data_IF_903962433709
#
_entry.id   IF_903962433709
#
_cell.length_a   1.000
_cell.length_b   1.000
_cell.length_c   1.000
_cell.angle_alpha   90.00
_cell.angle_beta   90.00
_cell.angle_gamma   90.00
#
_symmetry.space_group_name_H-M   'P 1'
#
loop_
_entity.id
_entity.type
_entity.pdbx_description
1 polymer ?
#
# COMPACT_ATOMS: atom_id res chain seq x y z
N UNK A 1 6.15 -48.82 -7.46
CA UNK A 1 7.12 -48.95 -6.76
C UNK A 1 7.42 -47.43 -6.46
N UNK A 2 7.79 -47.06 -5.29
CA UNK A 2 8.12 -45.03 -5.30
C UNK A 2 9.26 -45.05 -5.84
N UNK A 3 9.32 -43.76 -6.75
CA UNK A 3 10.48 -43.59 -7.57
C UNK A 3 11.65 -43.34 -6.72
N UNK A 4 13.07 -43.64 -6.76
CA UNK A 4 14.10 -44.33 -6.24
C UNK A 4 14.43 -42.44 -5.98
N UNK A 5 14.05 -41.50 -6.82
CA UNK A 5 14.10 -39.89 -6.87
C UNK A 5 13.51 -39.39 -5.78
N UNK A 6 12.33 -39.88 -5.30
CA UNK A 6 11.40 -39.64 -3.93
C UNK A 6 12.22 -40.38 -2.68
N UNK A 7 12.63 -41.57 -3.05
CA UNK A 7 13.65 -41.98 -1.61
C UNK A 7 15.19 -41.65 -1.49
N UNK A 8 15.25 -40.98 -2.45
CA UNK A 8 16.74 -40.12 -2.03
C UNK A 8 16.66 -39.34 -1.41
N UNK A 9 15.35 -38.30 -1.94
CA UNK A 9 14.99 -36.73 -1.83
C UNK A 9 14.67 -36.86 -0.18
N UNK A 10 13.81 -38.08 0.12
CA UNK A 10 13.40 -38.35 1.13
C UNK A 10 14.42 -39.41 2.47
N UNK A 11 15.36 -39.41 1.97
CA UNK A 11 16.57 -39.94 2.73
C UNK A 11 17.74 -38.88 3.34
N UNK A 12 18.01 -37.68 2.04
CA UNK A 12 18.35 -36.64 2.21
C UNK A 12 17.90 -35.37 3.54
N UNK A 13 16.53 -35.61 3.14
CA UNK A 13 15.62 -35.03 3.69
C UNK A 13 15.65 -34.87 5.78
N UNK A 14 15.54 -36.23 5.86
CA UNK A 14 16.00 -36.79 7.10
C UNK A 14 17.15 -36.38 8.21
N UNK A 15 18.61 -36.42 7.31
CA UNK A 15 19.53 -36.19 8.20
C UNK A 15 19.48 -35.06 7.66
N UNK A 16 18.96 -33.94 7.27
CA UNK A 16 19.24 -32.34 7.28
C UNK A 16 18.88 -32.05 8.67
N UNK A 17 19.74 -31.48 9.33
CA UNK A 17 19.89 -31.21 10.29
C UNK A 17 19.45 -29.57 10.23
N UNK A 18 18.49 -29.09 10.46
CA UNK A 18 18.50 -27.39 10.52
C UNK A 18 19.27 -26.81 11.57
N UNK A 19 20.08 -25.73 11.22
CA UNK A 19 20.15 -24.50 12.10
C UNK A 19 18.88 -23.87 12.38
N UNK A 20 19.16 -23.81 14.02
CA UNK A 20 17.97 -22.91 14.94
C UNK A 20 18.09 -21.91 13.78
N UNK A 21 16.24 -21.86 13.78
CA UNK A 21 15.38 -20.80 13.23
C UNK A 21 16.06 -19.54 13.35
N UNK A 22 16.69 -18.50 14.68
CA UNK A 22 17.88 -17.52 14.70
C UNK A 22 18.64 -17.61 13.68
N UNK A 23 19.30 -18.46 13.77
CA UNK A 23 20.84 -18.61 12.50
C UNK A 23 20.50 -18.52 11.37
N UNK A 24 19.03 -18.95 10.90
CA UNK A 24 18.48 -18.64 9.94
C UNK A 24 17.96 -17.80 9.36
N UNK A 25 17.18 -17.42 10.20
CA UNK A 25 16.56 -15.49 9.81
C UNK A 25 18.07 -14.42 10.05
N UNK A 26 18.66 -15.05 10.86
CA UNK A 26 20.34 -13.77 10.53
C UNK A 26 21.25 -14.37 9.81
N UNK A 27 21.10 -15.14 9.17
CA UNK A 27 21.97 -15.52 7.82
C UNK A 27 21.37 -14.69 6.78
N UNK A 28 19.40 -15.37 6.55
CA UNK A 28 18.65 -14.29 5.61
C UNK A 28 19.09 -12.79 5.83
N UNK A 29 19.46 -12.38 7.02
CA UNK A 29 19.17 -10.75 7.01
C UNK A 29 20.71 -10.47 6.45
N UNK A 30 21.60 -11.44 6.88
CA UNK A 30 23.04 -10.89 6.52
C UNK A 30 23.34 -10.77 4.85
N UNK A 31 22.65 -11.90 4.32
CA UNK A 31 22.69 -11.54 2.83
C UNK A 31 21.93 -10.43 2.42
N UNK A 32 20.81 -10.15 2.70
CA UNK A 32 20.14 -8.93 1.97
C UNK A 32 20.77 -7.57 2.24
N UNK A 33 21.32 -7.92 3.82
CA UNK A 33 22.11 -6.24 3.34
C UNK A 33 23.50 -6.40 1.85
N UNK A 34 24.33 -7.33 1.97
CA UNK A 34 24.88 -7.58 1.02
C UNK A 34 24.80 -7.34 -0.40
N UNK A 35 23.47 -7.78 -0.58
CA UNK A 35 22.94 -7.37 -1.69
C UNK A 35 22.98 -6.21 -2.27
N UNK A 36 21.81 -5.38 -1.45
CA UNK A 36 21.68 -3.47 -1.49
C UNK A 36 23.42 -3.08 -0.99
N UNK A 37 24.31 -3.51 -1.15
CA UNK A 37 25.63 -2.55 -1.19
C UNK A 37 26.22 -2.82 -2.22
N UNK A 38 26.33 -3.80 -3.40
CA UNK A 38 26.76 -4.11 -4.20
C UNK A 38 26.13 -3.57 -5.67
N UNK A 39 24.58 -3.05 -5.60
CA UNK A 39 23.92 -2.63 -6.69
C UNK A 39 24.02 -1.29 -6.46
N UNK A 40 25.27 -0.42 -5.53
CA UNK A 40 25.13 0.88 -5.50
C UNK A 40 26.59 1.31 -6.29
N UNK A 41 26.85 0.27 -6.90
CA UNK A 41 28.47 0.54 -7.43
C UNK A 41 28.35 0.61 -9.19
N UNK A 42 27.47 0.08 -9.29
CA UNK A 42 27.59 -0.24 -10.98
C UNK A 42 26.99 1.13 -11.84
N UNK A 43 26.90 2.13 -11.18
CA UNK A 43 26.27 3.78 -12.17
C UNK A 43 26.90 4.96 -13.31
N UNK A 44 28.60 4.20 -12.76
CA UNK A 44 29.85 5.76 -13.17
C UNK A 44 30.44 5.50 -14.33
N UNK A 45 29.86 3.85 -15.02
CA UNK A 45 30.64 3.87 -16.39
C UNK A 45 30.39 4.03 -17.80
N UNK A 46 28.56 4.60 -17.61
CA UNK A 46 28.39 4.70 -19.27
C UNK A 46 28.23 5.68 -19.85
N UNK A 47 28.73 6.77 -19.94
CA UNK A 47 28.56 7.81 -20.29
C UNK A 47 29.75 8.39 -21.26
N UNK A 48 30.02 7.73 -22.50
CA UNK A 48 30.58 7.92 -23.67
C UNK A 48 30.50 6.98 -25.17
N UNK A 49 29.09 7.07 -25.53
CA UNK A 49 29.06 6.58 -27.07
C UNK A 49 27.52 7.00 -27.50
N UNK A 50 27.47 8.14 -27.80
CA UNK A 50 26.10 8.30 -28.68
C UNK A 50 26.20 9.45 -29.32
N UNK A 51 27.07 9.55 -30.52
CA UNK A 51 27.43 10.77 -31.51
C UNK A 51 27.95 9.08 -33.09
N UNK A 52 26.74 9.00 -33.65
CA UNK A 52 26.72 8.81 -34.72
C UNK A 52 25.61 8.04 -35.22
N UNK A 53 24.75 8.31 -36.20
CA UNK A 53 23.35 7.77 -36.92
C UNK A 53 22.33 8.33 -37.37
N UNK A 54 22.12 9.35 -37.52
CA UNK A 54 20.98 10.13 -38.29
C UNK A 54 21.06 9.22 -39.54
N UNK A 55 19.42 8.40 -39.77
CA UNK A 55 19.46 8.25 -41.22
C UNK A 55 17.86 8.68 -41.20
N UNK A 56 17.38 8.71 -42.05
CA UNK A 56 15.98 9.48 -42.71
C UNK A 56 14.74 8.30 -42.81
N UNK A 57 13.45 8.10 -42.34
CA UNK A 57 12.51 7.29 -42.82
C UNK A 57 11.24 8.57 -43.19
N UNK A 58 11.14 8.44 -44.36
CA UNK A 58 10.11 9.95 -44.62
C UNK A 58 9.20 9.03 -45.32
N UNK A 59 7.86 8.70 -44.29
CA UNK A 59 6.59 7.65 -44.83
C UNK A 59 5.55 8.86 -44.65
N UNK A 60 4.60 9.04 -45.81
CA UNK A 60 3.60 9.74 -45.84
C UNK A 60 2.29 9.73 -45.25
N UNK A 61 1.42 10.75 -44.93
CA UNK A 61 0.33 10.11 -44.27
C UNK A 61 -0.76 9.49 -45.05
N UNK A 62 -1.30 8.41 -44.09
CA UNK A 62 -2.53 7.93 -44.91
C UNK A 62 -3.71 8.45 -44.35
N UNK A 63 -4.51 8.60 -45.20
CA UNK A 63 -5.94 9.08 -44.84
C UNK A 63 -6.93 8.51 -44.19
N UNK A 64 -7.49 9.46 -42.83
CA UNK A 64 -8.13 9.27 -42.19
C UNK A 64 -10.03 8.66 -42.27
N UNK A 65 -10.26 7.60 -41.53
CA UNK A 65 -11.35 7.09 -42.07
C UNK A 65 -12.66 7.76 -41.20
N UNK A 66 -14.21 7.69 -42.29
CA UNK A 66 -14.93 8.86 -42.05
C UNK A 66 -15.14 8.52 -40.46
N UNK A 67 -16.03 9.26 -40.16
CA UNK A 67 -16.28 9.10 -38.90
C UNK A 67 -18.32 8.73 -38.54
N UNK A 68 -18.45 7.78 -38.10
CA UNK A 68 -20.22 7.52 -37.96
C UNK A 68 -20.51 8.47 -36.71
N UNK A 69 -22.45 8.79 -37.10
CA UNK A 69 -22.78 9.50 -36.71
C UNK A 69 -23.14 9.35 -35.33
N UNK A 70 -23.22 10.70 -34.76
CA UNK A 70 -23.54 10.64 -33.19
C UNK A 70 -24.86 9.97 -33.34
N UNK A 71 -25.48 9.28 -32.76
CA UNK A 71 -27.05 8.84 -32.17
C UNK A 71 -27.24 8.87 -30.87
N UNK A 72 -27.89 9.98 -29.94
CA UNK A 72 -29.18 9.63 -29.49
C UNK A 72 -28.76 9.98 -27.97
N UNK A 73 -29.22 10.68 -27.58
CA UNK A 73 -29.38 11.41 -25.99
C UNK A 73 -30.13 10.96 -25.62
N UNK A 74 -30.35 10.23 -24.26
CA UNK A 74 -31.16 9.60 -23.76
C UNK A 74 -31.68 11.15 -22.35
N UNK A 75 -32.60 12.10 -22.71
CA UNK A 75 -33.40 12.08 -21.58
C UNK A 75 -33.71 11.96 -20.08
N UNK A 76 -32.76 12.20 -19.52
CA UNK A 76 -32.97 12.16 -17.93
C UNK A 76 -34.57 12.27 -17.39
N UNK A 77 -35.25 11.16 -16.56
CA UNK A 77 -36.20 11.10 -15.79
C UNK A 77 -36.15 12.05 -14.45
N UNK A 78 -37.06 12.69 -14.12
CA UNK A 78 -36.69 12.91 -12.81
C UNK A 78 -37.98 12.13 -11.82
N UNK A 79 -37.57 11.38 -10.57
CA UNK A 79 -38.03 11.07 -9.64
C UNK A 79 -37.65 10.97 -8.52
N UNK A 80 -38.50 11.26 -7.42
CA UNK A 80 -38.85 11.82 -6.52
C UNK A 80 -37.97 12.42 -4.95
N UNK A 81 -38.94 13.30 -4.48
CA UNK A 81 -38.78 13.80 -2.92
C UNK A 81 -39.13 12.78 -1.93
N UNK A 82 -38.59 12.20 -0.64
CA UNK A 82 -39.18 12.48 0.35
C UNK A 82 -38.47 13.28 1.83
N UNK A 83 -39.20 14.31 1.86
CA UNK A 83 -39.97 14.50 3.07
C UNK A 83 -39.12 14.28 4.62
N UNK A 84 -39.33 15.57 5.43
CA UNK A 84 -38.69 15.71 6.16
C UNK A 84 -38.96 15.47 7.75
N UNK A 85 -38.56 15.17 8.80
CA UNK A 85 -38.88 15.31 10.10
C UNK A 85 -39.40 13.79 10.81
N UNK A 86 -39.16 13.65 12.05
CA UNK A 86 -39.08 14.09 13.48
C UNK A 86 -37.64 14.31 14.19
N UNK A 87 -37.35 15.33 15.03
CA UNK A 87 -36.60 15.40 16.29
C UNK A 87 -36.44 14.29 17.26
N UNK A 88 -36.05 13.43 17.94
CA UNK A 88 -35.92 13.00 19.41
C UNK A 88 -34.78 13.40 20.20
N UNK A 89 -34.79 14.57 21.22
CA UNK A 89 -34.99 14.99 22.04
C UNK A 89 -34.88 13.74 23.17
N UNK A 90 -33.49 13.55 23.74
CA UNK A 90 -33.39 12.52 25.02
C UNK A 90 -32.18 12.14 25.70
N UNK A 91 -31.80 13.29 26.74
CA UNK A 91 -31.00 13.23 27.58
C UNK A 91 -31.32 12.13 28.82
N UNK A 92 -30.34 11.33 29.17
CA UNK A 92 -29.95 11.74 30.53
C UNK A 92 -28.38 11.53 30.76
N UNK A 93 -27.93 12.22 31.46
CA UNK A 93 -26.64 12.29 32.50
C UNK A 93 -26.69 10.68 33.19
N UNK A 94 -26.26 10.20 33.58
CA UNK A 94 -25.68 9.81 34.92
C UNK A 94 -24.19 10.05 35.19
N UNK A 95 -24.04 11.02 36.42
CA UNK A 95 -23.06 11.09 36.97
C UNK A 95 -22.67 9.29 37.88
N UNK A 96 -20.99 9.07 38.02
CA UNK A 96 -20.23 7.98 38.68
C UNK A 96 -19.06 8.06 38.56
N UNK A 97 -18.43 8.84 39.67
CA UNK A 97 -17.02 8.51 39.73
C UNK A 97 -16.95 7.18 40.96
N UNK A 98 -15.80 6.36 40.97
CA UNK A 98 -14.99 6.14 42.18
C UNK A 98 -13.71 5.99 41.66
N UNK A 99 -13.23 6.93 42.51
CA UNK A 99 -11.64 6.69 42.55
C UNK A 99 -11.05 5.30 43.20
N UNK A 100 -9.89 4.82 41.93
CA UNK A 100 -9.15 3.84 43.21
C UNK A 100 -7.57 4.20 42.43
N UNK A 101 -7.27 4.80 43.12
CA UNK A 101 -5.28 4.87 43.82
C UNK A 101 -5.13 3.47 43.56
N UNK A 102 -4.42 2.78 42.16
CA UNK A 102 -3.12 1.83 42.20
C UNK A 102 -2.14 2.18 41.56
N UNK A 103 -1.06 2.16 42.55
CA UNK A 103 0.20 1.95 42.61
C UNK A 103 1.26 2.43 41.23
N UNK A 104 2.28 2.72 41.33
CA UNK A 104 3.04 3.07 39.37
C UNK A 104 3.94 1.48 40.16
N UNK A 105 3.79 0.87 39.08
CA UNK A 105 5.01 -0.65 38.88
C UNK A 105 5.60 0.16 37.64
N UNK A 106 7.08 -0.33 38.19
CA UNK A 106 8.21 0.08 37.07
C UNK A 106 8.14 -0.34 35.64
N UNK A 107 8.71 0.23 34.44
CA UNK A 107 9.20 -0.17 33.51
C UNK A 107 9.67 -1.41 33.16
N UNK A 108 9.25 -2.30 32.68
CA UNK A 108 10.49 -3.92 32.46
C UNK A 108 11.37 -3.08 31.19
N UNK A 109 12.62 -2.90 31.55
CA UNK A 109 13.42 -2.87 31.14
C UNK A 109 13.93 -4.18 29.97
N UNK A 110 12.85 -4.28 29.11
CA UNK A 110 13.04 -5.09 27.99
C UNK A 110 13.84 -4.74 26.63
N UNK A 111 14.94 -4.98 26.40
CA UNK A 111 15.94 -4.93 25.50
C UNK A 111 15.28 -5.07 24.10
N UNK A 112 14.60 -4.36 23.65
CA UNK A 112 13.67 -4.38 22.34
C UNK A 112 14.68 -4.57 21.16
N UNK A 113 14.65 -5.53 20.44
CA UNK A 113 15.37 -5.61 19.34
C UNK A 113 14.63 -4.56 18.47
N UNK A 114 14.39 -4.01 17.20
CA UNK A 114 14.27 -3.05 16.75
C UNK A 114 13.31 -3.91 15.86
N UNK A 115 12.10 -4.14 15.93
CA UNK A 115 11.49 -4.39 14.66
C UNK A 115 10.92 -3.53 13.91
N UNK A 116 10.68 -3.69 12.67
CA UNK A 116 10.47 -3.08 11.57
C UNK A 116 9.37 -2.15 11.56
N UNK A 117 8.54 -2.41 12.71
CA UNK A 117 6.92 -1.32 12.54
C UNK A 117 7.63 -0.35 14.06
N UNK A 118 7.86 0.74 12.99
CA UNK A 118 8.38 2.26 13.40
C UNK A 118 6.93 2.61 14.03
N UNK A 119 7.40 2.64 15.52
CA UNK A 119 6.21 3.50 16.42
C UNK A 119 6.34 5.39 16.41
N UNK A 120 7.00 5.51 15.33
CA UNK A 120 7.16 6.56 15.27
C UNK A 120 5.96 7.76 15.85
N UNK A 121 6.63 8.43 17.01
CA UNK A 121 5.70 9.46 17.41
C UNK A 121 5.18 10.93 16.58
N UNK A 122 5.80 11.33 15.81
CA UNK A 122 5.45 11.91 14.82
C UNK A 122 4.24 11.95 13.48
N UNK A 123 3.86 10.58 13.61
CA UNK A 123 2.95 9.86 13.56
C UNK A 123 2.11 9.42 14.65
N UNK A 124 0.96 10.65 14.62
CA UNK A 124 0.04 10.18 16.10
C UNK A 124 -0.62 8.79 15.80
N UNK A 125 -1.33 8.71 16.89
CA UNK A 125 -1.86 7.17 16.69
C UNK A 125 -3.39 7.27 15.85
N UNK A 126 -3.87 8.30 15.84
CA UNK A 126 -5.15 8.93 15.40
C UNK A 126 -5.23 8.87 14.27
N UNK A 127 -4.32 9.01 13.59
CA UNK A 127 -3.97 9.09 12.24
C UNK A 127 -3.68 7.59 11.44
N UNK A 128 -3.76 6.84 12.45
CA UNK A 128 -3.56 4.94 11.86
C UNK A 128 -5.14 4.40 12.35
N UNK A 129 -5.26 3.62 11.49
CA UNK A 129 -6.59 2.67 11.22
C UNK A 129 -6.58 2.18 12.29
N UNK A 130 -7.83 2.26 12.91
CA UNK A 130 -8.43 1.25 14.50
C UNK A 130 -9.40 0.14 14.06
N UNK A 131 -8.89 -0.49 15.22
CA UNK A 131 -9.91 -2.02 14.83
C UNK A 131 -11.86 -1.63 15.00
N UNK A 132 -11.93 -0.19 15.52
CA UNK A 132 -13.55 0.27 15.47
C UNK A 132 -14.26 0.79 13.72
N UNK A 133 -12.65 1.14 12.96
CA UNK A 133 -12.95 1.43 11.54
C UNK A 133 -12.97 -0.06 10.52
N UNK A 134 -12.53 -1.01 11.19
CA UNK A 134 -13.00 -2.40 10.38
C UNK A 134 -13.90 -3.40 10.43
N UNK A 135 -14.57 -3.78 9.25
CA UNK A 135 -15.62 -4.60 9.90
C UNK A 135 -15.00 -6.06 11.14
N UNK A 136 -16.50 -5.79 11.79
CA UNK A 136 -16.04 -6.90 12.89
C UNK A 136 -15.56 -8.53 12.52
N UNK A 137 -14.49 -8.96 13.55
CA UNK A 137 -13.67 -10.11 13.43
C UNK A 137 -12.12 -9.96 13.19
N UNK A 138 -12.09 -8.87 12.92
CA UNK A 138 -10.46 -8.17 12.50
C UNK A 138 -9.77 -8.04 14.22
N UNK A 139 -8.62 -8.34 13.85
CA UNK A 139 -7.70 -8.16 15.45
C UNK A 139 -6.63 -7.70 14.83
N UNK A 140 -6.19 -6.33 15.56
CA UNK A 140 -4.57 -5.84 15.87
C UNK A 140 -3.75 -6.63 15.42
N UNK A 141 -3.04 -7.49 14.82
CA UNK A 141 -2.03 -8.29 14.45
C UNK A 141 -0.37 -7.72 14.56
N UNK A 142 -0.11 -6.51 14.81
CA UNK A 142 1.21 -5.66 15.47
C UNK A 142 0.95 -4.56 14.44
N UNK A 143 2.65 -4.50 14.28
CA UNK A 143 3.47 -3.25 13.44
C UNK A 143 4.38 -3.86 12.58
N UNK A 144 4.30 -4.75 12.36
CA UNK A 144 5.09 -5.61 11.68
C UNK A 144 4.87 -5.21 10.24
N UNK A 145 5.59 -4.68 9.27
CA UNK A 145 5.21 -4.08 7.97
C UNK A 145 6.64 -4.75 7.35
N UNK A 146 7.07 -6.07 7.54
CA UNK A 146 8.18 -6.84 6.92
C UNK A 146 7.00 -7.52 5.57
N UNK A 147 7.97 -7.52 4.86
CA UNK A 147 7.37 -8.22 3.41
C UNK A 147 7.03 -7.36 2.12
N UNK A 148 6.66 -8.43 0.93
CA UNK A 148 6.54 -7.75 -0.23
C UNK A 148 4.90 -7.19 -0.73
N UNK A 149 4.77 -6.51 0.43
CA UNK A 149 3.11 -5.94 -0.09
C UNK A 149 2.99 -5.01 -0.23
N UNK A 150 4.09 -3.93 -0.44
CA UNK A 150 4.21 -2.65 -0.65
C UNK A 150 3.98 -2.51 -2.76
N UNK A 151 3.24 -1.35 -2.76
CA UNK A 151 3.01 -1.05 -4.53
C UNK A 151 4.93 -1.14 -4.63
N UNK A 152 5.50 -0.95 -4.44
CA UNK A 152 7.31 -0.95 -4.59
C UNK A 152 7.30 -2.06 -4.85
N UNK A 153 6.89 -3.16 -4.16
CA UNK A 153 7.37 -4.54 -4.40
C UNK A 153 6.67 -5.34 -5.41
N UNK A 154 5.98 -4.51 -6.06
CA UNK A 154 4.93 -4.83 -7.32
C UNK A 154 5.81 -4.49 -8.71
N UNK A 155 6.54 -3.24 -8.43
CA UNK A 155 6.92 -2.39 -9.28
C UNK A 155 8.50 -2.95 -10.01
N UNK A 156 9.49 -4.10 -9.21
CA UNK A 156 10.25 -5.10 -9.93
C UNK A 156 10.00 -5.89 -11.13
N UNK A 157 8.55 -5.46 -11.32
CA UNK A 157 7.96 -6.60 -12.66
C UNK A 157 7.60 -5.56 -13.82
N UNK A 158 8.09 -3.96 -13.62
CA UNK A 158 7.80 -3.31 -14.53
C UNK A 158 8.91 -3.15 -14.95
N UNK A 159 8.90 -2.93 -16.81
CA UNK A 159 10.38 -2.63 -17.22
C UNK A 159 10.71 -1.07 -16.88
N UNK A 160 11.97 -0.76 -16.98
CA UNK A 160 12.39 0.62 -16.70
C UNK A 160 12.59 0.76 -15.53
N UNK A 161 12.98 1.73 -14.94
CA UNK A 161 13.16 2.62 -13.25
C UNK A 161 12.37 3.37 -12.77
N UNK A 162 11.72 2.59 -11.74
CA UNK A 162 10.51 2.85 -11.30
C UNK A 162 11.15 4.34 -9.67
N UNK A 163 10.95 5.10 -9.90
CA UNK A 163 11.08 6.27 -9.05
C UNK A 163 10.55 5.84 -7.48
N UNK A 164 11.55 6.05 -6.33
CA UNK A 164 10.67 6.33 -4.95
C UNK A 164 9.44 7.24 -5.27
N UNK A 165 8.54 6.11 -4.22
CA UNK A 165 6.90 6.75 -3.86
C UNK A 165 7.08 7.31 -2.83
N UNK A 166 7.97 7.45 -2.50
CA UNK A 166 8.36 8.33 -0.96
C UNK A 166 9.31 9.14 -0.53
N UNK A 167 9.03 10.37 -2.14
CA UNK A 167 9.84 11.41 -1.86
C UNK A 167 10.15 12.57 -0.32
N UNK A 168 10.55 12.61 0.41
CA UNK A 168 10.67 13.60 1.60
C UNK A 168 10.23 12.94 2.73
N UNK A 169 10.09 11.76 2.41
CA UNK A 169 9.83 10.98 3.88
C UNK A 169 10.73 11.42 4.88
N UNK A 170 10.19 12.06 6.07
CA UNK A 170 10.62 11.95 7.32
C UNK A 170 10.21 11.00 8.61
N UNK A 171 8.70 10.55 8.30
CA UNK A 171 8.47 9.32 8.97
C UNK A 171 7.41 8.76 8.65
N UNK A 172 7.31 7.43 9.20
CA UNK A 172 6.50 5.80 9.27
C UNK A 172 5.89 5.72 10.32
N UNK A 173 4.94 5.18 10.06
CA UNK A 173 4.12 4.25 11.26
C UNK A 173 3.36 3.15 10.31
N UNK A 174 3.52 1.86 11.07
CA UNK A 174 2.26 0.44 10.00
C UNK A 174 1.63 -0.04 11.17
N UNK A 175 0.55 -0.62 10.67
CA UNK A 175 -0.57 -1.32 11.55
C UNK A 175 -1.09 -2.59 10.60
N UNK A 176 -1.00 -3.88 11.52
CA UNK A 176 -1.88 -4.50 10.38
C UNK A 176 -2.67 -5.48 10.76
N UNK A 177 -3.97 -5.95 10.18
CA UNK A 177 -4.98 -6.55 10.66
C UNK A 177 -5.47 -7.69 10.20
N UNK A 178 -5.25 -8.66 10.85
CA UNK A 178 -6.42 -9.73 10.19
C UNK A 178 -7.43 -10.37 10.96
N UNK A 179 -8.09 -10.81 9.69
CA UNK A 179 -9.72 -11.92 10.43
C UNK A 179 -9.03 -13.38 9.51
N UNK A 180 -9.95 -14.17 10.36
CA UNK A 180 -10.51 -15.25 9.54
C UNK A 180 -10.50 -15.52 8.09
N UNK A 181 -10.64 -14.37 7.39
CA UNK A 181 -11.04 -14.83 5.52
C UNK A 181 -10.35 -13.52 5.04
N UNK A 182 -9.32 -12.38 5.88
CA UNK A 182 -8.58 -11.34 5.29
C UNK A 182 -7.92 -10.86 5.88
N UNK A 183 -7.05 -10.04 5.27
CA UNK A 183 -6.13 -9.33 6.42
C UNK A 183 -5.85 -7.84 5.46
N UNK A 184 -5.02 -6.79 6.12
CA UNK A 184 -4.99 -5.64 5.79
C UNK A 184 -3.61 -5.43 6.20
N UNK A 185 -3.25 -4.56 5.38
CA UNK A 185 -1.40 -3.63 5.78
C UNK A 185 -1.50 -2.19 5.80
N UNK A 186 -1.37 -1.29 6.48
CA UNK A 186 -1.59 0.37 6.19
C UNK A 186 0.13 0.49 6.64
N UNK A 187 0.34 1.64 6.41
CA UNK A 187 1.66 2.19 6.32
C UNK A 187 0.91 3.75 5.58
N UNK A 188 1.16 4.24 6.90
CA UNK A 188 1.32 6.05 7.32
C UNK A 188 2.63 6.18 6.88
N UNK A 189 2.86 7.68 5.89
CA UNK A 189 4.20 8.02 5.84
C UNK A 189 4.01 9.81 6.31
N UNK A 190 5.05 10.21 6.82
CA UNK A 190 4.77 11.63 6.89
C UNK A 190 5.85 12.39 6.01
N UNK A 191 5.71 13.61 5.43
CA UNK A 191 6.50 13.74 4.08
C UNK A 191 6.47 15.63 4.65
N UNK A 192 8.13 16.00 4.24
CA UNK A 192 8.42 17.45 4.27
C UNK A 192 7.64 18.11 3.54
N UNK A 193 7.45 19.62 3.45
CA UNK A 193 7.26 20.56 2.51
C UNK A 193 5.88 19.86 1.78
N UNK A 194 6.28 19.73 0.23
CA UNK A 194 5.00 19.50 -0.59
C UNK A 194 5.04 17.70 -0.85
N UNK A 195 6.23 17.22 -0.35
CA UNK A 195 6.41 16.05 -0.69
C UNK A 195 5.29 14.84 -0.45
N UNK A 196 4.56 14.97 0.40
CA UNK A 196 3.44 13.92 -0.03
C UNK A 196 2.40 14.28 -1.15
N UNK A 197 2.45 15.67 -1.69
CA UNK A 197 1.53 15.67 -3.19
C UNK A 197 2.46 14.84 -4.21
N UNK A 198 3.83 15.31 -4.66
CA UNK A 198 4.78 14.56 -5.19
C UNK A 198 4.48 13.05 -4.63
N UNK A 199 4.29 12.67 -3.59
CA UNK A 199 4.43 11.45 -3.46
C UNK A 199 3.25 10.60 -3.86
N UNK A 200 1.93 11.14 -3.90
CA UNK A 200 0.93 10.80 -4.58
C UNK A 200 1.02 10.93 -6.35
N UNK A 201 1.32 11.65 -6.79
CA UNK A 201 1.83 11.96 -8.44
C UNK A 201 2.66 11.14 -8.60
N UNK A 202 3.95 10.56 -7.90
CA UNK A 202 4.48 9.62 -7.94
C UNK A 202 3.86 8.35 -7.95
N UNK A 203 2.86 8.32 -7.41
CA UNK A 203 2.17 6.81 -7.42
C UNK A 203 1.18 6.33 -8.78
N UNK A 204 0.41 7.94 -9.13
CA UNK A 204 0.06 7.93 -10.79
C UNK A 204 0.89 7.41 -11.99
N UNK A 205 2.44 8.49 -11.50
CA UNK A 205 3.20 8.01 -13.20
C UNK A 205 4.21 6.58 -12.80
N UNK A 206 4.06 5.90 -11.22
CA UNK A 206 4.51 4.71 -11.75
C UNK A 206 3.65 3.74 -11.87
N UNK A 207 2.36 3.40 -11.59
CA UNK A 207 1.16 2.91 -12.08
C UNK A 207 0.94 3.47 -13.85
N UNK A 208 0.94 4.13 -13.89
CA UNK A 208 0.73 4.77 -15.68
C UNK A 208 1.92 4.17 -16.41
N UNK A 209 3.34 4.63 -16.15
CA UNK A 209 4.10 3.94 -16.60
C UNK A 209 4.90 2.86 -16.40
N UNK A 210 4.34 1.96 -15.81
CA UNK A 210 4.52 0.37 -15.67
C UNK A 210 3.83 -0.19 -17.07
N UNK A 211 5.23 -0.89 -17.75
CA UNK A 211 5.04 -1.69 -18.98
C UNK A 211 5.36 -3.10 -18.19
N UNK A 212 4.31 -4.06 -17.91
CA UNK A 212 4.70 -5.43 -17.01
C UNK A 212 5.73 -6.22 -17.84
N UNK A 213 6.79 -6.98 -17.75
CA UNK A 213 7.74 -8.07 -18.60
C UNK A 213 6.99 -8.77 -19.08
N UNK A 214 6.03 -9.23 -18.41
CA UNK A 214 5.08 -10.88 -18.92
C UNK A 214 4.05 -10.50 -19.20
N UNK A 215 3.38 -11.22 -20.33
CA UNK A 215 2.18 -10.99 -20.73
C UNK A 215 0.94 -11.58 -20.17
N UNK A 216 -0.15 -10.75 -19.68
CA UNK A 216 -0.98 -11.31 -19.05
C UNK A 216 -1.13 -10.53 -17.50
N UNK A 217 0.64 -9.65 -16.94
CA UNK A 217 0.73 -8.93 -15.85
C UNK A 217 -0.03 -7.79 -16.67
N UNK A 218 -0.27 -6.95 -15.44
CA UNK A 218 -1.18 -5.62 -15.42
C UNK A 218 -0.69 -4.78 -13.89
N UNK A 219 -0.59 -3.54 -14.03
CA UNK A 219 -1.05 -2.71 -13.07
C UNK A 219 -2.04 -1.49 -13.71
N UNK A 220 -2.53 -1.44 -13.04
CA UNK A 220 -3.57 -0.08 -12.87
C UNK A 220 -4.60 1.08 -11.84
N UNK A 221 -4.82 2.09 -12.38
CA UNK A 221 -5.55 2.85 -11.45
C UNK A 221 -7.20 2.10 -11.63
N UNK A 222 -7.44 1.78 -10.56
CA UNK A 222 -8.75 1.34 -11.27
C UNK A 222 -10.36 2.47 -10.36
N UNK A 223 -9.90 3.10 -9.29
CA UNK A 223 -10.40 4.61 -9.45
C UNK A 223 -9.66 5.60 -8.70
N UNK A 224 -10.41 6.43 -8.72
CA UNK A 224 -9.76 7.66 -7.97
C UNK A 224 -11.33 9.01 -7.07
N UNK A 225 -10.69 9.76 -6.43
CA UNK A 225 -11.81 10.60 -5.39
C UNK A 225 -12.52 9.43 -4.59
N UNK A 226 -11.90 8.45 -4.08
CA UNK A 226 -12.80 7.77 -3.50
C UNK A 226 -12.95 8.72 -2.23
N UNK A 227 -12.34 9.43 -1.23
CA UNK A 227 -11.88 9.80 -0.30
C UNK A 227 -11.62 11.44 -0.24
N UNK A 228 -12.10 12.45 -1.26
CA UNK A 228 -11.44 13.28 -1.95
C UNK A 228 -10.45 13.22 -2.79
N UNK A 229 -10.13 14.61 -3.45
CA UNK A 229 -9.36 14.49 -4.76
C UNK A 229 -8.07 13.85 -4.60
N UNK A 230 -7.96 13.46 -3.83
CA UNK A 230 -6.29 12.88 -3.41
C UNK A 230 -6.13 11.61 -3.02
N UNK A 231 -7.37 10.98 -3.40
CA UNK A 231 -7.10 9.15 -3.11
C UNK A 231 -7.22 8.77 -4.48
N UNK A 232 -6.76 7.38 -4.49
CA UNK A 232 -7.11 6.54 -5.56
C UNK A 232 -7.07 5.34 -5.39
N UNK A 233 -7.52 3.99 -6.05
CA UNK A 233 -6.93 2.85 -5.60
C UNK A 233 -6.21 2.07 -6.87
N UNK A 234 -4.93 1.16 -6.72
CA UNK A 234 -4.51 0.54 -7.51
C UNK A 234 -4.75 -0.60 -7.64
N UNK A 235 -4.84 -1.53 -8.87
CA UNK A 235 -5.13 -2.58 -8.92
C UNK A 235 -3.36 -3.50 -9.75
N UNK A 236 -3.43 -4.35 -8.95
CA UNK A 236 -1.88 -5.51 -9.97
C UNK A 236 -3.24 -6.97 -9.95
N UNK A 237 -2.54 -7.30 -11.32
CA UNK A 237 -2.38 -8.35 -11.46
C UNK A 237 -1.01 -9.20 -11.87
N UNK A 238 -0.36 -10.04 -11.01
CA UNK A 238 1.05 -10.38 -11.48
C UNK A 238 1.61 -11.56 -11.12
N UNK A 239 1.79 -12.47 -12.10
CA UNK A 239 2.16 -13.93 -11.77
C UNK A 239 0.67 -14.72 -11.71
N UNK A 240 -0.69 -14.02 -11.92
CA UNK A 240 -2.23 -14.65 -11.40
C UNK A 240 -2.31 -14.17 -10.44
N UNK A 241 -1.29 -12.98 -9.30
CA UNK A 241 -1.65 -13.24 -8.04
C UNK A 241 -2.56 -11.65 -8.35
N UNK A 242 -3.50 -11.42 -7.97
CA UNK A 242 -4.15 -9.95 -7.60
C UNK A 242 -4.39 -9.36 -6.49
N UNK A 243 -4.02 -8.08 -6.12
CA UNK A 243 -3.52 -6.95 -5.19
C UNK A 243 -4.38 -5.66 -5.24
N UNK A 244 -4.77 -5.28 -4.49
CA UNK A 244 -5.51 -3.69 -4.11
C UNK A 244 -4.75 -2.96 -3.11
N UNK A 245 -4.33 -1.88 -3.37
CA UNK A 245 -4.05 -0.53 -2.47
C UNK A 245 -4.61 0.51 -2.70
N UNK A 246 -4.97 0.82 -1.55
CA UNK A 246 -5.35 1.94 -1.75
C UNK A 246 -4.80 3.34 -1.09
N UNK A 247 -4.25 4.65 -1.43
CA UNK A 247 -3.36 5.41 -1.34
C UNK A 247 -4.78 6.78 -1.46
N UNK A 248 -4.31 7.43 0.11
CA UNK A 248 -5.16 8.36 0.56
C UNK A 248 -3.85 9.65 0.97
N UNK A 249 -4.30 10.74 0.49
CA UNK A 249 -3.58 11.99 1.33
C UNK A 249 -4.37 12.76 1.89
N UNK A 250 -3.78 13.50 3.06
CA UNK A 250 -4.19 14.55 4.00
C UNK A 250 -2.64 15.48 4.25
N UNK A 251 -2.96 16.63 3.90
CA UNK A 251 -2.35 17.30 4.55
C UNK A 251 -0.44 16.60 4.08
N UNK A 252 0.28 16.73 5.05
CA UNK A 252 1.61 15.97 4.86
C UNK A 252 1.57 14.88 5.21
N UNK A 253 0.27 14.03 5.23
CA UNK A 253 0.91 12.47 5.31
C UNK A 253 -0.11 12.11 4.19
N UNK A 254 0.77 10.51 3.76
CA UNK A 254 0.23 9.63 2.92
C UNK A 254 -0.21 8.28 3.83
N UNK A 255 -1.32 7.80 3.32
CA UNK A 255 -1.33 6.22 3.46
C UNK A 255 -1.33 5.73 2.32
N UNK A 256 -0.97 4.15 2.26
CA UNK A 256 -0.70 3.15 1.76
C UNK A 256 -1.68 2.07 2.61
N UNK A 257 -2.23 1.74 2.36
CA UNK A 257 -3.30 0.14 2.58
C UNK A 257 -3.57 -0.97 1.40
N UNK A 258 -3.07 -2.02 1.81
CA UNK A 258 -3.18 -3.36 1.05
C UNK A 258 -3.97 -4.13 1.52
N UNK A 259 -5.06 -5.02 0.49
CA UNK A 259 -6.41 -5.18 1.09
C UNK A 259 -5.99 -6.08 0.69
N UNK A 260 -5.91 -7.50 1.11
CA UNK A 260 -5.72 -8.85 0.72
C UNK A 260 -7.38 -9.38 0.12
N UNK A 261 -8.29 -8.85 0.55
CA UNK A 261 -9.71 -8.79 -0.06
C UNK A 261 -9.36 -7.95 -1.17
N UNK A 262 -10.33 -8.63 -2.59
CA UNK A 262 -10.16 -7.26 -3.88
C UNK A 262 -11.31 -6.30 -3.80
N UNK A 263 -11.72 -5.59 -3.16
CA UNK A 263 -12.94 -5.30 -3.46
C UNK A 263 -13.00 -4.35 -4.66
N UNK A 264 -14.43 -4.17 -5.15
CA UNK A 264 -14.36 -2.97 -5.72
C UNK A 264 -14.48 -1.87 -5.48
N UNK A 265 -14.25 -1.16 -6.22
CA UNK A 265 -13.96 0.99 -5.68
C UNK A 265 -14.79 1.03 -4.88
N UNK A 266 -16.32 0.81 -5.70
CA UNK A 266 -17.57 1.13 -4.33
C UNK A 266 -17.31 0.61 -2.85
N UNK A 267 -16.98 -0.84 -2.95
CA UNK A 267 -16.87 -1.81 -1.27
C UNK A 267 -15.47 -0.75 -0.85
N UNK A 268 -14.55 -0.58 -1.75
CA UNK A 268 -13.54 0.10 -0.76
C UNK A 268 -13.39 1.37 -0.29
N UNK A 269 -14.56 1.97 -0.87
CA UNK A 269 -14.84 3.73 -0.99
C UNK A 269 -15.23 3.95 0.79
N UNK A 270 -15.62 3.17 1.47
CA UNK A 270 -15.92 3.39 3.13
C UNK A 270 -14.50 3.27 3.72
N UNK A 271 -13.65 2.13 3.41
CA UNK A 271 -12.24 2.07 3.98
C UNK A 271 -11.46 3.34 3.63
N UNK A 272 -11.29 4.21 2.24
CA UNK A 272 -10.79 5.43 2.28
C UNK A 272 -11.17 6.29 2.57
N UNK A 273 -12.59 6.80 3.00
CA UNK A 273 -12.68 7.23 3.74
C UNK A 273 -12.57 7.43 4.93
N UNK A 274 -12.81 6.23 5.80
CA UNK A 274 -12.13 5.91 7.42
C UNK A 274 -10.85 6.09 7.38
N UNK A 275 -9.92 5.82 6.78
CA UNK A 275 -8.27 6.44 6.24
C UNK A 275 -8.02 8.18 6.33
N UNK A 276 -8.69 8.51 5.31
CA UNK A 276 -8.96 9.83 5.07
C UNK A 276 -9.23 10.63 6.43
N UNK A 277 -10.29 10.06 7.40
CA UNK A 277 -10.57 10.74 8.51
C UNK A 277 -9.74 10.56 9.38
N UNK A 278 -8.59 9.29 9.43
CA UNK A 278 -7.90 9.18 10.45
C UNK A 278 -6.70 10.08 10.11
N UNK A 279 -6.24 10.15 8.60
CA UNK A 279 -4.92 10.86 8.79
C UNK A 279 -5.43 12.79 8.95
N UNK A 280 -6.51 12.81 8.48
CA UNK A 280 -6.94 14.71 8.83
C UNK A 280 -7.29 14.61 10.63
N UNK A 281 -7.16 13.44 11.10
CA UNK A 281 -7.01 13.79 13.22
C UNK A 281 -5.36 13.98 13.33
N UNK A 282 -5.16 13.33 12.41
CA UNK A 282 -3.41 13.28 12.28
C UNK A 282 -2.43 14.32 12.01
N UNK A 283 -3.23 15.41 11.25
CA UNK A 283 -2.54 16.59 10.29
C UNK A 283 -3.46 17.80 11.01
N UNK A 284 -2.50 18.90 11.17
CA UNK A 284 -2.83 19.84 11.31
C UNK A 284 -3.94 20.43 9.95
N UNK A 285 -3.82 20.28 8.89
CA UNK A 285 -3.84 20.66 7.08
C UNK A 285 -5.23 19.64 7.07
N UNK A 286 -6.45 19.94 7.01
CA UNK A 286 -7.63 19.35 6.36
C UNK A 286 -8.19 20.74 6.05
#
# INVERSE_FOLDING_TARGET
>A
MPDQLFTDMLRDTRDLTWAPTEQVRRRGRQRTRRTRIVAGLAGVVAVAVVAAGAVAFAGGPDPAPPIPPATGSPTPTPSPTPSTAPSATGSPTPTGSPSTEGTPSSPPKTSGRPTGGSTDRSIPAAAMLQLADLPAGFRNSGSDLDGDWTLESVTIYCAGRSPSITPGEVARRGATFDSPTSSMIERVTRHSGGNAATAMDRVRDLVTGCRPERAGDSLSIVATGLAGDESLMVASSISGHQSHWLFVRQGDLVAQVWLAEQPSPDEAKPYARKVANRLCAGTPSC
#
